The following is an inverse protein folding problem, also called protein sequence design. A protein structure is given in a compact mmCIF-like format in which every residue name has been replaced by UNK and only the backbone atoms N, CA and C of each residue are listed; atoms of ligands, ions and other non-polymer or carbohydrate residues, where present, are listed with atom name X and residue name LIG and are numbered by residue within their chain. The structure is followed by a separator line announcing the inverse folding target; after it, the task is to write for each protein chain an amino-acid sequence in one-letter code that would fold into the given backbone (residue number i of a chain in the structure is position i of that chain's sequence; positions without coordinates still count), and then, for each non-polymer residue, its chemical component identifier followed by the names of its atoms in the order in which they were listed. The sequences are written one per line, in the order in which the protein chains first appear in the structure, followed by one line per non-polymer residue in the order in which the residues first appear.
data_IF_979763605100
#
_entry.id   IF_979763605100
#
_cell.length_a   1.000
_cell.length_b   1.000
_cell.length_c   1.000
_cell.angle_alpha   90.00
_cell.angle_beta   90.00
_cell.angle_gamma   90.00
#
_symmetry.space_group_name_H-M   'P 1'
#
loop_
_entity.id
_entity.type
_entity.pdbx_description
1 polymer ?
#
# COMPACT_ATOMS: atom_id res chain seq x y z
N UNK A 1 -5.58 -10.71 8.05
CA UNK A 1 -5.01 -9.24 8.78
C UNK A 1 -5.34 -8.15 7.85
N UNK A 2 -5.13 -8.10 7.02
CA UNK A 2 -5.15 -6.65 5.97
C UNK A 2 -6.08 -5.33 6.73
N UNK A 3 -7.49 -5.90 6.74
CA UNK A 3 -8.48 -5.66 6.84
C UNK A 3 -8.84 -5.06 8.04
N UNK A 4 -7.72 -5.58 9.61
CA UNK A 4 -7.58 -4.51 10.59
C UNK A 4 -6.50 -3.33 11.20
N UNK A 5 -6.37 -2.97 9.86
CA UNK A 5 -5.50 -1.78 9.51
C UNK A 5 -6.60 -0.89 9.64
N UNK A 6 -7.53 -0.44 9.71
CA UNK A 6 -8.23 0.13 9.64
C UNK A 6 -9.47 0.25 10.64
N UNK A 7 -8.82 -0.43 11.49
CA UNK A 7 -9.57 -0.54 13.05
C UNK A 7 -9.50 0.50 13.82
N UNK A 8 -10.91 0.94 14.60
CA UNK A 8 -10.35 1.57 15.37
C UNK A 8 -9.74 1.46 16.99
N UNK A 9 -8.98 0.75 16.71
CA UNK A 9 -7.48 0.69 17.65
C UNK A 9 -6.67 0.70 16.97
N UNK A 10 -5.78 2.24 16.93
CA UNK A 10 -5.11 3.14 16.53
C UNK A 10 -3.78 2.46 17.21
N UNK A 11 -3.24 1.85 17.94
CA UNK A 11 -1.99 0.98 18.64
C UNK A 11 -1.98 -0.31 17.55
N UNK A 12 -3.16 -1.07 17.54
CA UNK A 12 -3.02 -2.15 16.36
C UNK A 12 -2.78 -1.92 15.03
N UNK A 13 -3.43 -0.83 14.58
CA UNK A 13 -2.99 -0.44 13.48
C UNK A 13 -1.85 -0.49 13.31
N UNK A 14 -0.76 0.37 14.59
CA UNK A 14 0.13 1.05 14.11
C UNK A 14 1.11 -0.06 14.24
N UNK A 15 0.93 -1.15 14.99
CA UNK A 15 2.04 -2.20 15.19
C UNK A 15 1.68 -3.21 13.96
N UNK A 16 0.89 -3.47 13.23
CA UNK A 16 0.38 -4.18 12.39
C UNK A 16 1.32 -3.21 10.85
N UNK A 17 0.37 -1.94 10.53
CA UNK A 17 1.25 -1.30 9.75
C UNK A 17 2.72 -1.62 10.01
N UNK A 18 3.22 -1.39 11.10
CA UNK A 18 5.02 -1.74 11.34
C UNK A 18 5.70 -3.13 10.95
N UNK A 19 4.73 -4.39 10.92
CA UNK A 19 4.93 -5.30 10.30
C UNK A 19 4.71 -5.75 8.84
N UNK A 20 3.92 -4.80 8.30
CA UNK A 20 3.59 -4.81 7.15
C UNK A 20 5.40 -4.10 6.65
N UNK A 21 5.68 -2.72 6.83
CA UNK A 21 6.71 -2.20 6.38
C UNK A 21 8.54 -2.84 6.86
N UNK A 22 8.38 -3.82 8.22
CA UNK A 22 9.23 -4.54 8.08
C UNK A 22 9.54 -5.47 6.90
N UNK A 23 8.86 -6.23 6.60
CA UNK A 23 8.41 -7.20 5.67
C UNK A 23 8.75 -6.82 3.65
N UNK A 24 8.30 -5.41 3.68
CA UNK A 24 8.97 -4.82 2.50
C UNK A 24 9.91 -4.33 2.80
N UNK A 25 10.29 -3.83 3.83
CA UNK A 25 11.71 -3.60 3.86
C UNK A 25 12.96 -4.75 3.99
N UNK A 26 12.41 -6.16 4.10
CA UNK A 26 13.10 -7.10 3.98
C UNK A 26 13.67 -7.65 2.79
N UNK A 27 12.80 -6.93 1.75
CA UNK A 27 13.12 -7.69 0.46
C UNK A 27 14.66 -6.49 0.11
N UNK A 28 14.81 -5.86 0.60
CA UNK A 28 15.66 -4.38 0.22
C UNK A 28 16.81 -5.20 0.52
N UNK A 29 16.81 -5.74 1.67
CA UNK A 29 17.72 -5.92 2.64
C UNK A 29 18.40 -7.47 2.22
N UNK A 30 17.65 -8.69 1.46
CA UNK A 30 17.28 -9.49 0.82
C UNK A 30 16.54 -9.67 -0.10
N UNK A 31 17.37 -9.67 -1.35
CA UNK A 31 16.32 -9.56 -2.62
C UNK A 31 15.85 -11.38 -2.82
N UNK A 32 16.39 -11.87 -2.42
CA UNK A 32 16.05 -13.56 -2.41
C UNK A 32 14.29 -13.63 -1.83
N UNK A 33 14.02 -12.66 -0.98
CA UNK A 33 12.57 -12.73 -0.98
C UNK A 33 11.77 -11.83 -1.49
N UNK A 34 12.23 -11.42 -2.69
CA UNK A 34 11.11 -11.25 -3.53
C UNK A 34 10.27 -11.95 -4.06
N UNK A 35 10.54 -13.18 -5.07
CA UNK A 35 9.60 -14.36 -4.87
C UNK A 35 8.45 -14.69 -4.00
N UNK A 36 9.01 -14.41 -2.86
CA UNK A 36 7.68 -14.99 -1.66
C UNK A 36 6.65 -13.73 -1.65
N UNK A 37 7.13 -12.31 -1.38
CA UNK A 37 5.99 -11.30 -1.64
C UNK A 37 5.35 -11.16 -2.66
N UNK A 38 6.06 -11.70 -4.03
CA UNK A 38 4.98 -11.48 -5.19
C UNK A 38 4.15 -12.20 -5.56
N UNK A 39 3.81 -13.29 -5.14
CA UNK A 39 2.11 -13.89 -5.06
C UNK A 39 1.02 -12.88 -4.14
N UNK A 40 1.77 -12.03 -3.07
CA UNK A 40 0.67 -11.76 -2.32
C UNK A 40 1.14 -9.55 -2.48
N UNK A 41 1.16 -9.43 -3.90
CA UNK A 41 1.36 -7.78 -4.21
C UNK A 41 0.10 -7.65 -4.71
N UNK A 42 -0.64 -8.29 -5.27
CA UNK A 42 -1.72 -7.91 -6.07
C UNK A 42 -3.00 -7.37 -5.08
N UNK A 43 -2.91 -9.01 -4.20
CA UNK A 43 -3.97 -9.41 -2.85
C UNK A 43 -3.60 -7.74 -1.87
N UNK A 44 -2.07 -7.33 -1.81
CA UNK A 44 -2.18 -6.40 -1.26
C UNK A 44 -3.04 -5.06 -1.67
N UNK A 45 -2.51 -4.91 -2.57
CA UNK A 45 -2.69 -3.33 -3.47
C UNK A 45 -4.26 -3.24 -3.08
N UNK A 46 -5.17 -4.10 -3.98
CA UNK A 46 -6.22 -4.25 -4.34
C UNK A 46 -6.98 -4.39 -2.89
N UNK A 47 -6.85 -5.50 -1.72
CA UNK A 47 -6.94 -5.21 -0.72
C UNK A 47 -7.37 -3.84 0.04
N UNK A 48 -5.81 -3.30 0.25
CA UNK A 48 -5.87 -2.20 0.34
C UNK A 48 -6.76 -1.09 0.27
N UNK A 49 -6.84 -0.80 -0.97
CA UNK A 49 -7.58 0.23 -1.88
C UNK A 49 -9.43 0.03 -1.45
N UNK A 50 -9.40 -1.06 -1.47
CA UNK A 50 -11.30 -1.97 -0.95
C UNK A 50 -11.10 -1.00 0.75
N UNK A 51 -10.67 -2.18 0.88
CA UNK A 51 -10.49 -1.69 2.55
C UNK A 51 -11.05 -0.04 2.85
N UNK A 52 -9.26 1.25 1.97
CA UNK A 52 -10.05 2.38 2.44
C UNK A 52 -11.07 3.51 1.97
N UNK A 53 -11.44 2.71 1.36
CA UNK A 53 -12.98 2.96 0.85
C UNK A 53 -14.21 3.34 2.05
N UNK A 54 -14.03 1.81 3.08
CA UNK A 54 -15.29 1.26 3.96
C UNK A 54 -14.51 1.80 5.50
N UNK A 55 -13.75 2.44 5.59
CA UNK A 55 -13.21 2.46 6.78
C UNK A 55 -13.12 4.18 7.36
N UNK A 56 -13.62 4.67 8.57
CA UNK A 56 -12.75 5.85 9.25
C UNK A 56 -11.41 6.66 9.03
N UNK A 57 -10.23 5.49 8.59
CA UNK A 57 -9.47 5.24 9.50
C UNK A 57 -8.70 5.15 8.28
N UNK A 58 -8.99 5.46 7.14
CA UNK A 58 -7.94 5.00 5.64
C UNK A 58 -6.70 5.18 5.36
N UNK A 59 -5.47 6.18 6.57
CA UNK A 59 -4.41 6.85 6.15
C UNK A 59 -3.63 5.52 6.19
N UNK A 60 -4.07 4.35 7.52
CA UNK A 60 -2.68 3.22 7.41
C UNK A 60 -2.86 2.87 6.35
N UNK A 61 -4.22 2.31 5.59
CA UNK A 61 -3.55 1.88 4.51
C UNK A 61 -3.27 2.59 3.23
N UNK A 62 -3.53 3.95 2.97
CA UNK A 62 -2.88 4.91 1.84
C UNK A 62 -1.16 5.10 2.36
N UNK A 63 -0.91 4.41 3.89
CA UNK A 63 0.50 4.42 4.21
C UNK A 63 0.95 3.44 3.99
N UNK A 64 0.25 1.85 3.99
CA UNK A 64 1.05 0.73 3.69
C UNK A 64 1.05 1.24 2.26
N UNK A 65 0.38 1.59 1.35
CA UNK A 65 0.58 1.74 0.00
C UNK A 65 1.66 2.33 -0.27
N UNK A 66 2.34 3.57 0.20
CA UNK A 66 3.25 4.60 0.21
C UNK A 66 4.60 3.20 0.55
N UNK A 67 4.88 2.76 1.74
CA UNK A 67 5.73 1.82 2.00
C UNK A 67 5.60 0.99 0.98
N UNK A 68 5.23 -0.05 0.65
CA UNK A 68 5.35 -0.82 -0.78
C UNK A 68 5.76 -0.20 -1.87
N UNK A 69 5.41 0.77 -2.67
CA UNK A 69 5.75 1.47 -3.83
C UNK A 69 7.30 1.88 -3.43
N UNK A 70 7.57 2.44 -2.05
CA UNK A 70 8.70 3.04 -1.74
C UNK A 70 10.29 1.70 -1.73
N UNK A 71 9.54 1.05 -1.09
CA UNK A 71 10.04 -0.85 -0.90
C UNK A 71 10.42 -1.21 -2.52
N UNK A 72 9.53 -1.32 -3.15
CA UNK A 72 9.66 -2.22 -4.62
C UNK A 72 9.83 -0.85 -5.71
N UNK A 73 9.62 0.44 -5.57
CA UNK A 73 10.29 1.34 -6.73
C UNK A 73 11.82 1.11 -6.96
N UNK A 74 12.30 1.91 -8.01
CA UNK A 74 13.71 2.16 -7.98
C UNK A 74 14.40 0.96 -9.29
N UNK A 75 13.41 0.30 -10.04
CA UNK A 75 13.55 -0.69 -11.04
C UNK A 75 14.67 -2.29 -10.66
N UNK A 76 14.70 -2.36 -9.34
CA UNK A 76 15.48 -3.34 -8.79
C UNK A 76 14.67 -4.52 -8.74
N UNK A 77 13.48 -4.62 -8.62
CA UNK A 77 12.19 -5.86 -8.62
C UNK A 77 11.50 -6.29 -9.23
N UNK A 78 12.55 -6.91 -11.19
CA UNK A 78 11.52 -7.12 -12.03
C UNK A 78 10.23 -7.91 -11.65
N UNK A 79 10.47 -8.80 -11.26
CA UNK A 79 9.21 -9.68 -10.92
C UNK A 79 7.93 -9.13 -9.85
N UNK A 80 8.33 -8.42 -9.39
CA UNK A 80 7.54 -7.65 -8.74
C UNK A 80 6.86 -6.59 -9.50
N UNK A 81 7.77 -5.77 -10.53
CA UNK A 81 7.31 -5.12 -11.14
C UNK A 81 6.00 -5.62 -12.37
N UNK A 82 6.76 -6.59 -12.65
CA UNK A 82 5.92 -7.15 -13.59
C UNK A 82 4.35 -7.71 -13.32
N UNK A 83 4.28 -8.27 -11.79
CA UNK A 83 3.09 -8.06 -10.90
C UNK A 83 2.13 -6.92 -10.62
N UNK A 84 3.01 -5.88 -10.62
CA UNK A 84 2.38 -4.76 -10.35
C UNK A 84 1.65 -3.98 -11.50
N UNK A 85 2.73 -3.86 -12.78
CA UNK A 85 1.77 -3.09 -14.03
C UNK A 85 0.62 -3.43 -14.56
N UNK A 86 -0.32 -4.62 -14.23
CA UNK A 86 -1.19 -4.98 -14.60
C UNK A 86 -2.37 -4.53 -13.65
N UNK A 87 -2.01 -3.81 -12.48
CA UNK A 87 -2.68 -2.94 -11.88
C UNK A 87 -2.78 -1.69 -11.58
N UNK A 88 -1.70 -1.31 -12.33
CA UNK A 88 -1.39 0.34 -12.19
C UNK A 88 -2.95 1.30 -12.96
N UNK A 89 -3.35 0.65 -14.24
CA UNK A 89 -4.26 1.55 -14.59
C UNK A 89 -5.29 1.93 -13.17
N UNK A 90 -5.77 0.59 -13.14
CA UNK A 90 -7.08 0.52 -11.86
C UNK A 90 -7.24 1.20 -10.56
N UNK A 91 -5.79 1.01 -10.38
CA UNK A 91 -5.08 2.00 -9.08
C UNK A 91 -5.16 3.20 -8.86
N UNK A 92 -4.36 3.69 -10.15
CA UNK A 92 -4.37 4.89 -10.38
C UNK A 92 -5.63 5.83 -10.50
N UNK A 93 -6.27 5.05 -10.99
CA UNK A 93 -8.14 5.83 -11.44
C UNK A 93 -9.05 5.80 -9.86
N UNK A 94 -8.64 4.58 -9.05
CA UNK A 94 -9.41 4.72 -7.73
C UNK A 94 -8.63 5.64 -6.69
N UNK A 95 -7.27 6.23 -6.81
CA UNK A 95 -6.33 6.93 -6.40
C UNK A 95 -6.54 8.57 -6.82
N UNK A 96 -6.89 8.82 -7.81
CA UNK A 96 -7.70 10.28 -8.26
C UNK A 96 -9.04 10.14 -8.14
N UNK A 97 -9.66 8.95 -7.79
CA UNK A 97 -11.16 9.58 -7.17
C UNK A 97 -11.25 9.55 -5.65
N UNK A 98 -10.29 8.63 -5.15
CA UNK A 98 -9.90 8.67 -3.61
C UNK A 98 -9.82 10.36 -3.23
N UNK A 99 -8.65 11.01 -4.25
CA UNK A 99 -7.96 12.31 -3.80
C UNK A 99 -9.05 13.62 -3.82
N UNK A 100 -9.98 12.72 -4.96
CA UNK A 100 -10.76 14.04 -5.54
C UNK A 100 -12.05 14.36 -4.25
N UNK A 101 -12.46 12.95 -3.43
CA UNK A 101 -13.38 12.75 -2.84
C UNK A 101 -12.50 12.97 -0.67
N UNK A 102 -11.24 12.81 -0.60
CA UNK A 102 -10.80 13.31 0.64
C UNK A 102 -10.86 14.73 1.38
N UNK A 103 -11.37 14.66 2.40
CA UNK A 103 -11.63 15.98 2.81
C UNK A 103 -10.14 16.20 4.24
N UNK A 104 -9.49 15.32 4.23
CA UNK A 104 -8.50 15.61 5.57
C UNK A 104 -7.67 16.00 4.34
N UNK A 105 -6.55 17.04 4.78
CA UNK A 105 -5.52 17.48 4.21
C UNK A 105 -3.79 16.35 4.11
N UNK A 106 -3.81 15.48 5.20
CA UNK A 106 -2.93 14.89 5.26
C UNK A 106 -3.26 13.70 4.74
N UNK A 107 -4.40 13.03 4.05
CA UNK A 107 -5.17 11.90 3.38
C UNK A 107 -4.49 12.40 1.95
N UNK A 108 -5.08 13.95 1.26
CA UNK A 108 -4.53 14.12 0.35
C UNK A 108 -3.37 14.78 -0.20
N UNK A 109 -2.62 15.00 0.45
CA UNK A 109 -0.99 14.90 0.21
C UNK A 109 -0.56 13.87 0.27
N UNK A 110 -0.76 12.17 0.95
CA UNK A 110 -0.32 10.69 0.72
C UNK A 110 -0.88 10.52 -0.22
N UNK A 111 -2.17 10.36 -0.90
CA UNK A 111 -2.92 10.31 -2.05
C UNK A 111 -2.08 10.58 -2.98
N UNK A 112 -1.76 11.93 -3.15
CA UNK A 112 -0.79 13.10 -4.40
C UNK A 112 0.80 11.74 -4.39
N UNK A 113 1.56 11.39 -3.24
CA UNK A 113 2.41 10.70 -3.22
C UNK A 113 2.37 9.65 -4.37
N UNK A 114 1.17 8.52 -3.96
CA UNK A 114 0.97 7.48 -4.51
C UNK A 114 0.76 7.82 -5.93
N UNK A 115 0.43 8.91 -6.50
CA UNK A 115 0.15 9.23 -8.15
C UNK A 115 1.58 9.64 -8.50
N UNK A 116 2.06 9.76 -7.78
CA UNK A 116 3.77 10.36 -8.27
C UNK A 116 4.86 9.42 -8.60
#
# INVERSE_FOLDING_TARGET
RIKELGSTDEPQSAVLLRLFKLVFGSITLFPENEPVLRPHLSTIVVSAMRCASHVPQPLYFFSLLRALFKSIGGGKFEQLYKEFLPLLPSLLHSLIRAHATAHQPAVRELLLELCL
#
